data_IF_156967897513
#
_entry.id   IF_156967897513
#
_cell.length_a   1.000
_cell.length_b   1.000
_cell.length_c   1.000
_cell.angle_alpha   90.00
_cell.angle_beta   90.00
_cell.angle_gamma   90.00
#
_symmetry.space_group_name_H-M   'P 1'
#
loop_
_entity.id
_entity.type
_entity.pdbx_description
1 polymer ?
#
# COMPACT_ATOMS: atom_id res chain seq x y z
N UNK A 1 -28.51 -4.81 28.53
CA UNK A 1 -28.32 -4.94 26.89
C UNK A 1 -26.96 -4.96 26.56
N UNK A 2 -26.28 -6.41 26.39
CA UNK A 2 -24.97 -6.54 25.91
C UNK A 2 -23.96 -5.49 25.61
N UNK A 3 -22.69 -5.29 26.37
CA UNK A 3 -21.14 -5.20 26.23
C UNK A 3 -21.34 -5.65 25.28
N UNK A 4 -20.53 -6.18 24.13
CA UNK A 4 -19.96 -6.96 22.91
C UNK A 4 -18.38 -6.80 23.91
N UNK A 5 -17.81 -7.71 23.75
CA UNK A 5 -16.59 -7.65 24.32
C UNK A 5 -15.40 -6.84 23.09
N UNK A 6 -14.93 -5.91 23.34
CA UNK A 6 -14.13 -5.68 22.95
C UNK A 6 -12.96 -6.53 22.59
N UNK A 7 -12.55 -7.05 21.31
CA UNK A 7 -11.37 -8.25 21.38
C UNK A 7 -10.67 -7.15 20.92
N UNK A 8 -9.54 -6.90 21.90
CA UNK A 8 -7.95 -6.36 21.81
C UNK A 8 -7.96 -7.49 20.96
N UNK A 9 -7.41 -7.19 19.55
CA UNK A 9 -6.69 -8.22 19.06
C UNK A 9 -5.73 -8.44 19.44
N UNK A 10 -5.48 -9.44 20.32
CA UNK A 10 -3.48 -9.59 20.23
C UNK A 10 -2.85 -9.50 19.25
N UNK A 11 -1.85 -8.89 18.95
CA UNK A 11 -1.45 -8.69 17.53
C UNK A 11 -0.80 -10.20 17.11
N UNK A 12 -1.42 -10.42 15.81
CA UNK A 12 -1.48 -12.02 15.67
C UNK A 12 0.47 -12.01 15.14
N UNK A 13 0.80 -13.35 15.36
CA UNK A 13 2.09 -13.45 14.62
C UNK A 13 2.06 -13.79 13.37
N UNK A 14 2.93 -13.47 12.80
CA UNK A 14 3.17 -13.46 10.56
C UNK A 14 2.90 -14.69 10.74
N UNK A 15 2.91 -15.99 11.13
CA UNK A 15 2.81 -17.00 10.48
C UNK A 15 1.43 -17.33 10.50
N UNK A 16 0.50 -17.18 11.77
CA UNK A 16 -1.52 -17.27 11.98
C UNK A 16 -1.68 -16.15 11.00
N UNK A 17 -1.04 -14.79 10.56
CA UNK A 17 -1.57 -14.19 10.00
C UNK A 17 -1.24 -14.81 7.94
N UNK A 18 -0.09 -15.24 7.85
CA UNK A 18 -0.15 -15.79 6.72
C UNK A 18 -1.36 -16.80 6.06
N UNK A 19 -1.11 -17.41 7.14
CA UNK A 19 -2.22 -18.49 6.96
C UNK A 19 -3.62 -18.22 7.09
N UNK A 20 -4.09 -17.54 7.68
CA UNK A 20 -5.44 -16.86 7.38
C UNK A 20 -5.53 -15.98 5.98
N UNK A 21 -4.89 -15.38 5.25
CA UNK A 21 -4.24 -14.53 4.15
C UNK A 21 -4.25 -16.34 3.15
N UNK A 22 -3.96 -17.01 3.44
CA UNK A 22 -4.02 -18.09 2.65
C UNK A 22 -5.24 -18.68 2.53
N UNK A 23 -6.03 -19.08 3.43
CA UNK A 23 -7.44 -19.54 3.34
C UNK A 23 -8.36 -18.71 2.21
N UNK A 24 -8.41 -17.16 2.41
CA UNK A 24 -8.50 -17.18 1.26
C UNK A 24 -8.31 -16.33 -0.40
N UNK A 25 -7.22 -16.26 -0.07
CA UNK A 25 -5.74 -15.98 -1.44
C UNK A 25 -5.36 -17.60 -1.56
N UNK A 26 -5.13 -18.56 -0.95
CA UNK A 26 -4.02 -19.54 -1.36
C UNK A 26 -2.96 -18.58 -0.86
N UNK A 27 -1.91 -19.83 -0.87
CA UNK A 27 -0.47 -19.91 -1.20
C UNK A 27 0.74 -18.99 -1.75
N UNK A 28 -0.30 -18.32 -2.68
CA UNK A 28 0.40 -16.98 -3.01
C UNK A 28 -0.28 -15.65 -3.37
N UNK A 29 0.47 -14.96 -2.57
CA UNK A 29 -0.04 -13.33 -2.53
C UNK A 29 0.21 -12.46 -3.79
N UNK A 30 -0.69 -11.73 -3.82
CA UNK A 30 -0.75 -10.60 -5.14
C UNK A 30 0.66 -10.39 -5.00
N UNK A 31 1.53 -9.71 -5.41
CA UNK A 31 2.91 -8.29 -5.35
C UNK A 31 2.30 -7.67 -5.27
N UNK A 32 2.54 -6.52 -4.18
CA UNK A 32 1.97 -4.82 -4.07
C UNK A 32 2.68 -4.25 -5.23
N UNK A 33 2.35 -3.23 -5.55
CA UNK A 33 2.52 -2.28 -6.87
C UNK A 33 2.83 -1.08 -6.09
N UNK A 34 3.60 -0.05 -6.85
CA UNK A 34 4.09 0.88 -6.20
C UNK A 34 3.19 2.12 -5.62
N UNK A 35 1.96 2.29 -6.22
CA UNK A 35 0.58 2.83 -6.15
C UNK A 35 0.46 2.35 -4.97
N UNK A 36 0.09 0.89 -4.16
CA UNK A 36 -0.16 0.79 -2.96
C UNK A 36 0.79 1.09 -1.60
N UNK A 37 1.96 1.57 -1.97
CA UNK A 37 2.68 2.32 -1.25
C UNK A 37 1.95 3.42 -0.50
N UNK A 38 2.12 4.01 0.84
CA UNK A 38 1.75 4.89 1.37
C UNK A 38 2.48 6.52 0.56
N UNK A 39 2.25 7.39 0.54
CA UNK A 39 2.76 8.57 -0.32
C UNK A 39 3.91 8.69 0.30
N UNK A 40 4.32 8.50 1.51
CA UNK A 40 5.36 9.20 3.05
C UNK A 40 6.64 8.13 2.72
N UNK A 41 6.80 7.14 1.83
CA UNK A 41 7.51 5.89 1.61
C UNK A 41 8.20 6.36 0.39
N UNK A 42 7.49 7.30 -0.70
CA UNK A 42 8.03 7.63 -1.94
C UNK A 42 8.26 9.05 -2.06
N UNK A 43 9.53 9.36 -0.95
CA UNK A 43 10.29 10.44 -0.55
C UNK A 43 11.29 10.36 -1.16
N UNK A 44 11.50 10.74 -2.85
CA UNK A 44 12.68 10.65 -3.40
C UNK A 44 12.96 9.72 -4.51
N UNK A 45 12.86 9.17 -5.18
CA UNK A 45 12.87 8.86 -6.55
C UNK A 45 12.34 9.57 -7.38
N UNK A 46 13.09 10.54 -8.06
CA UNK A 46 13.27 11.13 -9.44
C UNK A 46 12.21 11.45 -10.51
N UNK A 47 11.53 12.05 -10.39
CA UNK A 47 11.00 13.54 -11.55
C UNK A 47 9.74 13.80 -10.53
N UNK A 48 10.24 15.41 -9.78
CA UNK A 48 9.34 16.24 -9.37
C UNK A 48 8.65 16.98 -10.70
N UNK A 49 8.55 18.43 -10.17
CA UNK A 49 7.76 19.19 -11.26
C UNK A 49 8.47 19.72 -12.25
N UNK A 50 10.06 19.20 -12.70
CA UNK A 50 11.33 19.27 -13.39
C UNK A 50 10.58 18.25 -14.35
N UNK A 51 9.85 17.20 -14.52
CA UNK A 51 9.94 15.95 -15.54
C UNK A 51 8.50 16.91 -16.12
N UNK A 52 7.75 17.75 -15.80
CA UNK A 52 6.53 18.13 -16.16
C UNK A 52 6.72 19.30 -17.09
N UNK A 53 7.93 20.29 -16.40
CA UNK A 53 8.32 21.54 -17.25
C UNK A 53 8.91 21.46 -18.65
N UNK A 54 9.45 19.88 -18.25
CA UNK A 54 10.30 19.51 -20.05
C UNK A 54 9.29 19.12 -20.67
N UNK A 55 8.07 18.52 -20.39
CA UNK A 55 7.32 18.00 -21.27
C UNK A 55 6.49 18.71 -22.01
N UNK A 56 6.64 20.53 -21.34
CA UNK A 56 5.83 21.89 -22.33
C UNK A 56 6.41 22.12 -23.70
N UNK A 57 5.41 21.89 -24.59
CA UNK A 57 5.58 21.80 -25.82
C UNK A 57 5.85 23.48 -26.03
N UNK A 58 6.72 23.70 -27.02
CA UNK A 58 7.11 25.08 -27.18
C UNK A 58 6.16 25.68 -27.36
N UNK A 59 4.68 25.81 -28.10
CA UNK A 59 4.28 26.49 -28.71
C UNK A 59 3.12 26.50 -28.13
N UNK A 60 2.93 26.93 -26.81
CA UNK A 60 1.96 27.68 -25.90
C UNK A 60 2.19 29.03 -25.60
N UNK A 61 1.42 29.80 -26.74
CA UNK A 61 1.45 31.21 -26.84
C UNK A 61 0.11 31.53 -27.65
#
# INVERSE_FOLDING_TARGET
MSGSPELDPQPESDWERRQRLAAVFGDVLPEETSDDRPADSVKSDGKGDDWYRDQVPPHHG
#
